data_IF_020484350987
#
_entry.id   IF_020484350987
#
_cell.length_a   1.000
_cell.length_b   1.000
_cell.length_c   1.000
_cell.angle_alpha   90.00
_cell.angle_beta   90.00
_cell.angle_gamma   90.00
#
_symmetry.space_group_name_H-M   'P 1'
#
loop_
_entity.id
_entity.type
_entity.pdbx_description
1 polymer ?
#
# COMPACT_ATOMS: atom_id res chain seq x y z
N UNK A 1 -27.87 32.97 -6.51
CA UNK A 1 -27.09 31.58 -6.68
C UNK A 1 -26.54 31.66 -5.62
N UNK A 2 -26.69 30.29 -4.90
CA UNK A 2 -26.08 30.09 -3.51
C UNK A 2 -24.29 29.72 -3.60
N UNK A 3 -23.49 30.08 -2.82
CA UNK A 3 -22.58 29.56 -2.87
C UNK A 3 -22.16 28.46 -2.93
N UNK A 4 -21.42 27.51 -3.28
CA UNK A 4 -20.66 25.94 -3.39
C UNK A 4 -19.50 25.85 -2.22
N UNK A 5 -19.98 25.32 -1.51
CA UNK A 5 -19.27 25.04 -0.41
C UNK A 5 -17.91 23.82 -0.67
N UNK A 6 -16.49 23.94 -0.46
CA UNK A 6 -16.37 22.88 -1.04
C UNK A 6 -15.52 21.90 0.86
N UNK A 7 -15.29 20.77 0.36
CA UNK A 7 -15.21 19.80 1.34
C UNK A 7 -13.39 20.43 2.18
N UNK A 8 -13.90 20.45 3.19
CA UNK A 8 -12.70 20.71 4.09
C UNK A 8 -12.27 19.61 5.09
N UNK A 9 -11.04 19.19 5.22
CA UNK A 9 -10.28 18.11 5.28
C UNK A 9 -10.64 18.53 7.07
N UNK A 10 -11.47 17.67 7.90
CA UNK A 10 -11.66 17.80 9.64
C UNK A 10 -10.08 17.09 9.67
N UNK A 11 -9.27 18.33 10.54
CA UNK A 11 -8.32 17.92 11.18
C UNK A 11 -8.08 16.98 12.36
N UNK A 12 -9.15 16.72 13.04
CA UNK A 12 -9.77 16.25 14.40
C UNK A 12 -9.43 17.30 15.41
N UNK A 13 -9.41 17.13 16.50
CA UNK A 13 -8.64 17.89 17.71
C UNK A 13 -7.23 17.15 17.69
N UNK A 14 -6.33 16.41 17.22
CA UNK A 14 -4.97 16.04 16.87
C UNK A 14 -4.40 17.06 17.17
N UNK A 15 -3.36 17.04 17.82
CA UNK A 15 -2.41 18.39 17.91
C UNK A 15 -1.17 18.50 16.83
N UNK A 16 -0.70 19.04 16.14
CA UNK A 16 0.49 18.71 15.22
C UNK A 16 1.36 17.88 15.83
N UNK A 17 1.82 17.89 16.64
CA UNK A 17 2.72 16.34 17.16
C UNK A 17 2.22 15.33 17.01
N UNK A 18 1.15 14.80 17.09
CA UNK A 18 0.54 13.33 16.65
C UNK A 18 0.11 13.30 15.07
N UNK A 19 -0.36 14.64 14.58
CA UNK A 19 0.17 14.12 13.29
C UNK A 19 0.94 14.14 12.70
N UNK A 20 2.53 14.86 12.86
CA UNK A 20 3.76 14.13 12.60
C UNK A 20 4.14 12.75 13.33
N UNK A 21 3.73 12.36 14.33
CA UNK A 21 4.28 11.03 14.71
C UNK A 21 3.25 10.17 14.06
N UNK A 22 2.01 10.07 13.48
CA UNK A 22 1.61 9.29 12.74
C UNK A 22 1.80 9.21 11.31
N UNK A 23 2.79 10.29 10.55
CA UNK A 23 3.16 10.30 9.27
C UNK A 23 4.68 9.28 9.21
N UNK A 24 5.11 9.63 10.75
CA UNK A 24 6.24 8.67 11.07
C UNK A 24 6.05 7.09 11.01
N UNK A 25 5.38 7.03 11.81
CA UNK A 25 4.82 5.72 11.55
C UNK A 25 4.36 5.07 10.72
N UNK A 26 3.63 5.54 9.81
CA UNK A 26 3.11 5.41 8.59
C UNK A 26 4.17 4.85 7.56
N UNK A 27 5.46 5.65 7.91
CA UNK A 27 6.86 5.35 6.64
C UNK A 27 7.39 4.24 7.47
N UNK A 28 7.64 4.30 8.90
CA UNK A 28 8.20 2.94 9.38
C UNK A 28 7.71 2.12 9.00
N UNK A 29 6.14 1.68 8.96
CA UNK A 29 5.45 0.38 8.52
C UNK A 29 5.74 0.61 6.95
N UNK A 30 5.46 0.95 6.57
CA UNK A 30 6.02 0.99 5.13
C UNK A 30 7.53 0.61 4.78
N UNK A 31 7.99 1.07 5.70
CA UNK A 31 9.75 0.77 5.39
C UNK A 31 9.93 -0.87 5.49
N UNK A 32 9.53 -1.27 6.78
CA UNK A 32 9.14 -2.90 7.50
C UNK A 32 8.69 -3.07 5.90
N UNK A 33 7.70 -2.80 5.89
CA UNK A 33 6.72 -3.87 4.30
C UNK A 33 7.96 -4.02 3.13
N UNK A 34 8.74 -3.52 2.71
CA UNK A 34 9.58 -3.10 1.71
C UNK A 34 10.22 -4.71 1.59
N UNK A 35 10.32 -4.61 0.00
CA UNK A 35 10.79 -6.37 -0.56
C UNK A 35 11.65 -6.78 0.23
N UNK A 36 13.04 -5.85 0.13
CA UNK A 36 14.14 -6.38 1.07
C UNK A 36 14.00 -6.47 2.33
N UNK A 37 13.83 -5.78 3.07
CA UNK A 37 12.67 -6.19 4.82
C UNK A 37 12.06 -7.76 4.73
N UNK A 38 11.73 -8.15 3.67
CA UNK A 38 10.50 -9.04 3.81
C UNK A 38 11.52 -10.03 3.62
N UNK A 39 12.39 -10.00 2.54
CA UNK A 39 13.08 -11.39 2.41
C UNK A 39 14.03 -11.92 3.60
N UNK A 40 14.92 -10.60 4.34
CA UNK A 40 15.84 -10.72 5.04
C UNK A 40 14.57 -11.50 6.65
N UNK A 41 13.56 -11.01 6.55
CA UNK A 41 11.99 -11.37 7.42
C UNK A 41 12.13 -12.61 7.06
N UNK A 42 12.47 -13.83 5.83
CA UNK A 42 12.20 -14.69 5.87
C UNK A 42 13.63 -15.46 5.68
N UNK A 43 14.58 -14.93 5.73
CA UNK A 43 15.57 -15.58 5.96
C UNK A 43 16.26 -15.74 7.34
N UNK A 44 15.65 -15.01 7.89
CA UNK A 44 15.65 -15.37 9.95
C UNK A 44 14.37 -16.40 10.32
N UNK A 45 13.12 -16.42 9.70
CA UNK A 45 12.03 -16.89 10.51
C UNK A 45 11.69 -18.40 10.30
N UNK A 46 12.12 -18.80 10.62
CA UNK A 46 11.94 -20.92 11.29
C UNK A 46 10.63 -21.30 11.06
N UNK A 47 9.57 -20.65 11.29
CA UNK A 47 8.41 -21.06 10.99
C UNK A 47 7.94 -21.81 9.66
N UNK A 48 6.93 -22.46 9.46
CA UNK A 48 6.21 -22.82 8.28
C UNK A 48 5.41 -21.67 7.53
N UNK A 49 5.51 -21.18 6.53
CA UNK A 49 5.33 -20.05 5.58
C UNK A 49 3.84 -20.73 4.84
N UNK A 50 2.62 -20.12 4.58
CA UNK A 50 1.69 -20.71 4.22
C UNK A 50 1.99 -19.97 2.32
N UNK A 51 2.49 -21.22 1.95
CA UNK A 51 2.92 -20.67 0.20
C UNK A 51 1.86 -20.40 -0.85
N UNK A 52 1.17 -19.56 -1.27
CA UNK A 52 -0.53 -19.99 -2.30
C UNK A 52 0.30 -20.18 -3.82
N UNK A 53 0.13 -21.03 -4.59
CA UNK A 53 0.19 -20.83 -5.87
C UNK A 53 0.32 -20.03 -6.88
N UNK A 54 -1.00 -19.08 -6.55
CA UNK A 54 -1.31 -18.22 -7.33
C UNK A 54 -1.13 -17.07 -6.83
N UNK A 55 -0.36 -16.57 -6.27
CA UNK A 55 0.24 -15.48 -5.95
C UNK A 55 1.09 -14.62 -5.73
N UNK A 56 1.37 -14.06 -7.29
CA UNK A 56 2.62 -12.96 -7.19
C UNK A 56 2.60 -11.79 -6.70
N UNK A 57 3.41 -11.72 -5.97
CA UNK A 57 3.20 -10.67 -4.82
C UNK A 57 2.58 -9.36 -5.15
N UNK A 58 2.97 -8.69 -6.46
CA UNK A 58 1.78 -7.74 -6.49
C UNK A 58 -0.02 -7.96 -7.00
N UNK A 59 -0.23 -8.57 -6.68
CA UNK A 59 -1.72 -8.83 -6.40
C UNK A 59 -2.40 -8.81 -5.00
N UNK A 60 -1.50 -8.50 -3.96
CA UNK A 60 -1.73 -8.74 -2.76
C UNK A 60 -3.53 -8.09 -2.67
N UNK A 61 -2.93 -6.48 -2.83
CA UNK A 61 -3.91 -6.26 -2.64
C UNK A 61 -5.28 -6.31 -3.37
N UNK A 62 -5.45 -6.84 -4.91
CA UNK A 62 -6.24 -7.70 -5.65
C UNK A 62 -6.73 -8.95 -4.95
N UNK A 63 -6.12 -9.52 -4.13
CA UNK A 63 -6.48 -11.01 -4.10
C UNK A 63 -7.10 -10.67 -2.50
N UNK A 64 -6.26 -9.53 -1.90
CA UNK A 64 -7.57 -9.05 -0.57
C UNK A 64 -9.00 -8.42 -0.89
N UNK A 65 -8.90 -7.97 -2.20
CA UNK A 65 -10.44 -7.45 -2.63
C UNK A 65 -11.46 -8.30 -2.97
N UNK A 66 -10.39 -9.55 -3.74
CA UNK A 66 -11.11 -10.99 -4.93
C UNK A 66 -11.42 -11.75 -3.53
N UNK A 67 -10.85 -11.99 -2.32
CA UNK A 67 -10.99 -12.12 -0.82
C UNK A 67 -12.37 -12.36 -0.52
N UNK A 68 -12.27 -10.64 -0.55
CA UNK A 68 -13.38 -9.79 0.26
C UNK A 68 -14.52 -9.74 -0.36
N UNK A 69 -14.60 -10.21 -1.84
CA UNK A 69 -15.38 -10.37 -2.85
C UNK A 69 -15.82 -11.69 -2.48
N UNK A 70 -15.38 -12.71 -2.69
CA UNK A 70 -15.58 -14.51 -2.47
C UNK A 70 -16.02 -14.48 -1.22
N UNK A 71 -16.05 -14.01 -0.03
CA UNK A 71 -16.19 -13.98 1.17
C UNK A 71 -17.76 -13.43 1.37
N UNK A 72 -17.95 -12.08 0.85
CA UNK A 72 -19.22 -11.42 1.04
C UNK A 72 -20.35 -12.15 0.15
N UNK A 73 -20.14 -13.19 -1.15
CA UNK A 73 -20.39 -13.89 -2.26
C UNK A 73 -20.89 -15.06 -1.34
N UNK A 74 -20.39 -15.81 -0.89
CA UNK A 74 -20.59 -17.13 0.19
C UNK A 74 -21.37 -16.57 0.91
N UNK A 75 -21.46 -15.52 2.18
CA UNK A 75 -21.98 -15.30 2.99
C UNK A 75 -23.50 -14.70 3.00
N UNK A 76 -23.92 -14.13 1.36
CA UNK A 76 -24.81 -13.92 1.18
C UNK A 76 -25.36 -14.76 -0.09
N UNK A 77 -24.89 -15.73 -0.44
CA UNK A 77 -25.37 -16.88 -1.51
C UNK A 77 -25.35 -15.88 -2.64
N UNK A 78 -24.92 -14.84 -2.95
CA UNK A 78 -25.24 -13.91 -4.36
C UNK A 78 -24.09 -14.28 -4.83
N UNK A 79 -23.96 -13.75 -6.04
CA UNK A 79 -23.09 -13.49 -7.15
C UNK A 79 -23.24 -11.94 -7.31
N UNK A 80 -21.71 -11.00 -7.63
CA UNK A 80 -21.78 -9.82 -7.96
C UNK A 80 -21.38 -9.71 -9.28
N UNK A 81 -22.27 -8.79 -9.86
CA UNK A 81 -21.69 -8.70 -11.21
C UNK A 81 -20.66 -7.51 -11.29
N UNK A 82 -19.62 -8.03 -12.77
CA UNK A 82 -18.12 -7.40 -13.02
C UNK A 82 -18.80 -6.09 -13.86
N UNK A 83 -18.56 -4.97 -13.82
CA UNK A 83 -18.05 -3.90 -14.95
C UNK A 83 -17.23 -4.23 -15.81
N UNK A 84 -16.94 -3.63 -16.90
CA UNK A 84 -16.01 -3.37 -17.50
C UNK A 84 -14.51 -2.96 -17.55
N UNK A 85 -14.77 -2.14 -17.04
CA UNK A 85 -13.61 -1.11 -15.74
C UNK A 85 -12.65 -2.39 -14.82
N UNK A 86 -13.62 -2.82 -14.11
CA UNK A 86 -12.80 -3.68 -13.09
C UNK A 86 -12.46 -5.19 -13.86
N UNK A 87 -13.27 -5.35 -15.07
CA UNK A 87 -12.51 -6.71 -16.21
C UNK A 87 -11.37 -6.13 -16.92
N UNK A 88 -11.50 -5.16 -17.44
CA UNK A 88 -9.96 -4.42 -18.13
C UNK A 88 -8.88 -4.53 -17.13
N UNK A 89 -9.49 -4.12 -16.07
CA UNK A 89 -8.01 -3.66 -14.52
C UNK A 89 -7.90 -5.30 -14.40
N UNK A 90 -8.23 -6.15 -14.01
CA UNK A 90 -7.86 -7.21 -14.05
C UNK A 90 -6.91 -7.91 -14.94
N UNK A 91 -7.13 -7.77 -16.01
CA UNK A 91 -6.49 -8.70 -17.30
C UNK A 91 -5.27 -7.87 -17.78
N UNK A 92 -5.19 -6.02 -17.40
CA UNK A 92 -4.33 -5.73 -17.43
C UNK A 92 -2.99 -5.82 -16.41
N UNK A 93 -3.69 -6.72 -15.33
CA UNK A 93 -2.65 -6.78 -14.10
C UNK A 93 -1.87 -8.28 -14.64
N UNK A 94 -2.42 -8.83 -15.24
CA UNK A 94 -1.81 -10.50 -15.99
C UNK A 94 -0.60 -10.01 -16.41
N UNK A 95 -0.16 -8.89 -17.03
CA UNK A 95 0.71 -8.89 -18.14
C UNK A 95 2.04 -8.38 -18.08
N UNK A 96 2.17 -7.64 -17.03
CA UNK A 96 3.29 -6.86 -16.79
C UNK A 96 4.07 -6.55 -15.22
N UNK A 97 2.97 -7.21 -13.87
CA UNK A 97 3.14 -6.74 -12.49
C UNK A 97 4.20 -7.09 -12.09
N UNK A 98 5.45 -7.86 -12.65
CA UNK A 98 6.55 -8.59 -11.94
C UNK A 98 7.91 -7.91 -11.99
N UNK A 99 7.81 -7.01 -12.99
CA UNK A 99 9.10 -6.39 -13.35
C UNK A 99 9.12 -4.71 -12.32
N UNK A 100 7.97 -4.46 -11.63
CA UNK A 100 8.24 -3.53 -11.07
C UNK A 100 8.66 -4.08 -9.23
N UNK A 101 8.33 -4.92 -8.63
CA UNK A 101 9.11 -5.91 -7.70
C UNK A 101 10.38 -5.93 -7.53
N UNK A 102 11.19 -6.59 -8.62
CA UNK A 102 12.33 -6.84 -9.15
C UNK A 102 13.33 -5.24 -9.26
N UNK A 103 12.42 -4.14 -9.72
CA UNK A 103 13.43 -2.81 -9.56
C UNK A 103 13.04 -1.66 -8.36
N UNK A 104 11.98 -2.04 -7.65
CA UNK A 104 11.88 -1.38 -6.61
C UNK A 104 11.69 -1.42 -5.40
N UNK A 105 12.95 -1.58 -4.08
CA UNK A 105 13.11 -2.10 -3.40
C UNK A 105 12.64 -1.00 -2.15
N UNK A 106 11.74 0.08 -2.40
CA UNK A 106 11.53 0.64 -1.16
C UNK A 106 12.03 1.48 -0.61
N UNK A 107 11.72 2.66 0.11
CA UNK A 107 12.65 3.82 1.19
C UNK A 107 13.28 2.85 2.45
N UNK A 108 14.13 2.88 2.76
CA UNK A 108 14.88 2.35 4.19
C UNK A 108 14.93 3.44 4.90
N UNK A 109 15.08 4.68 4.45
CA UNK A 109 15.56 6.03 4.79
C UNK A 109 14.67 6.16 6.48
N UNK A 110 13.21 5.80 6.42
CA UNK A 110 12.21 6.07 7.29
C UNK A 110 12.62 5.06 8.58
N UNK A 111 13.20 3.94 8.51
CA UNK A 111 13.46 3.26 9.78
C UNK A 111 14.88 4.13 10.37
N UNK A 112 15.55 4.88 9.91
CA UNK A 112 16.89 5.32 10.78
C UNK A 112 16.29 6.79 10.92
N UNK A 113 14.70 7.71 10.51
CA UNK A 113 14.20 8.73 10.78
C UNK A 113 13.95 8.98 11.81
N UNK A 114 14.15 9.84 12.74
CA UNK A 114 13.67 10.28 14.40
C UNK A 114 12.66 11.44 14.08
N UNK A 115 13.04 11.97 13.07
CA UNK A 115 12.24 13.29 12.83
C UNK A 115 11.53 12.96 11.02
N UNK A 116 10.16 14.10 11.17
CA UNK A 116 9.40 13.70 10.04
C UNK A 116 10.21 14.38 9.24
N UNK A 117 10.75 15.28 9.05
CA UNK A 117 11.82 16.59 7.97
C UNK A 117 12.89 15.24 7.31
N UNK A 118 13.17 14.44 8.15
CA UNK A 118 14.61 13.18 7.23
C UNK A 118 13.61 12.54 6.68
N UNK A 119 12.16 12.42 6.34
CA UNK A 119 11.54 11.58 6.00
C UNK A 119 11.40 12.38 4.27
N UNK A 120 11.65 13.80 3.81
CA UNK A 120 11.45 14.27 2.73
C UNK A 120 12.51 14.19 1.63
N UNK A 121 12.76 13.46 0.88
CA UNK A 121 13.07 13.68 -0.90
C UNK A 121 13.86 15.44 -0.44
N UNK A 122 14.85 15.61 -0.57
CA UNK A 122 15.60 16.43 -0.64
C UNK A 122 15.18 16.80 -2.46
N UNK A 123 14.26 18.13 -1.74
CA UNK A 123 14.01 18.93 -3.11
C UNK A 123 15.04 19.29 -3.76
N UNK A 124 15.05 18.68 -5.06
CA UNK A 124 16.05 18.79 -5.94
C UNK A 124 15.67 20.45 -6.72
N UNK A 125 17.00 20.99 -6.40
CA UNK A 125 16.61 23.01 -6.52
C UNK A 125 16.32 23.04 -7.89
N UNK A 126 15.49 23.90 -8.36
CA UNK A 126 15.18 24.09 -9.97
C UNK A 126 16.35 24.85 -10.34
N UNK A 127 16.74 23.74 -11.88
CA UNK A 127 17.59 24.24 -12.59
C UNK A 127 17.35 25.68 -13.21
N UNK A 128 18.68 26.31 -12.57
CA UNK A 128 18.69 27.91 -13.35
C UNK A 128 17.97 28.22 -14.89
#
# INVERSE_FOLDING_TARGET
MPPKLAPTHYEGDLTEKERRERVLERAKKRALSSSVMRELRSDFYEGPVEIKDTYSTHRAKQNQAMQERTTYEEDNMLRLQLTKKERNMAKQLGTMSNLKELTHFGDFSALDANTVDDLQPSRKKPKR
#
